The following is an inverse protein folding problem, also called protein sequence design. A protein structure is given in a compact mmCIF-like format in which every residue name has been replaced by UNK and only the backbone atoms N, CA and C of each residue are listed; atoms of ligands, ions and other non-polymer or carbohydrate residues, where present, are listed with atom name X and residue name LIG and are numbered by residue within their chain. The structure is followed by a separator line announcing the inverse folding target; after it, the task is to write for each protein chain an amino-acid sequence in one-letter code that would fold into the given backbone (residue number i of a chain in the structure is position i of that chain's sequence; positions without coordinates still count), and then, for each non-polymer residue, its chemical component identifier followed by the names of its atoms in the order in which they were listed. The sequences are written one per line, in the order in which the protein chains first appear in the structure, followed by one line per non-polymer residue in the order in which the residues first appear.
data_IF_740384152152
#
_entry.id   IF_740384152152
#
_cell.length_a   1.000
_cell.length_b   1.000
_cell.length_c   1.000
_cell.angle_alpha   90.00
_cell.angle_beta   90.00
_cell.angle_gamma   90.00
#
_symmetry.space_group_name_H-M   'P 1'
#
loop_
_entity.id
_entity.type
_entity.pdbx_description
1 polymer ?
#
# COMPACT_ATOMS: atom_id res chain seq x y z
N UNK A 1 -14.86 2.28 -4.15
CA UNK A 1 -13.51 1.46 -4.17
C UNK A 1 -12.80 1.78 -2.71
N UNK A 2 -12.15 0.66 -2.01
CA UNK A 2 -11.58 1.09 -0.72
C UNK A 2 -10.02 1.04 -1.22
N UNK A 3 -9.49 1.66 -0.63
CA UNK A 3 -7.72 1.44 -0.71
C UNK A 3 -7.12 2.25 0.81
N UNK A 4 -6.10 1.09 0.91
CA UNK A 4 -5.18 1.29 1.85
C UNK A 4 -4.18 1.74 1.75
N UNK A 5 -3.56 2.49 3.09
CA UNK A 5 -2.18 3.09 2.36
C UNK A 5 -1.78 2.90 3.99
N UNK A 6 -0.70 1.66 3.68
CA UNK A 6 0.38 1.33 4.71
C UNK A 6 1.47 1.94 4.88
N UNK A 7 2.09 2.66 6.25
CA UNK A 7 2.69 3.42 6.19
C UNK A 7 3.09 3.55 7.88
N UNK A 8 4.40 3.78 8.24
CA UNK A 8 4.82 4.11 9.47
C UNK A 8 4.83 5.81 9.47
N UNK A 9 5.21 6.27 8.47
CA UNK A 9 5.86 7.83 8.05
C UNK A 9 3.76 8.72 8.00
N UNK A 10 3.30 9.44 8.75
CA UNK A 10 2.54 10.33 8.58
C UNK A 10 2.69 10.96 7.44
N UNK A 11 3.62 11.72 7.02
CA UNK A 11 3.55 12.88 5.99
C UNK A 11 3.69 11.96 4.82
N UNK A 12 4.39 10.72 4.89
CA UNK A 12 4.50 9.84 3.52
C UNK A 12 2.88 9.28 2.89
N UNK A 13 2.05 9.05 4.08
CA UNK A 13 1.08 8.72 3.58
C UNK A 13 -0.18 9.85 3.35
N UNK A 14 0.25 11.11 4.39
CA UNK A 14 -0.25 12.55 3.49
C UNK A 14 -0.42 12.72 2.66
N UNK A 15 0.86 12.53 1.78
CA UNK A 15 1.49 12.95 0.47
C UNK A 15 0.88 12.00 -0.66
N UNK A 16 0.95 10.83 -0.52
CA UNK A 16 0.58 9.65 -0.73
C UNK A 16 -1.43 9.80 -1.23
N UNK A 17 -2.02 10.08 -0.15
CA UNK A 17 -2.98 10.10 -0.16
C UNK A 17 -3.56 11.36 -0.85
N UNK A 18 -2.98 12.45 -0.92
CA UNK A 18 -3.39 13.75 -1.47
C UNK A 18 -3.35 13.43 -3.37
N UNK A 19 -2.42 12.52 -3.20
CA UNK A 19 -2.09 12.36 -4.96
C UNK A 19 -3.09 11.51 -5.53
N UNK A 20 -3.57 10.64 -4.59
CA UNK A 20 -4.77 9.46 -4.81
C UNK A 20 -5.64 10.41 -5.09
N UNK A 21 -6.15 11.03 -4.11
CA UNK A 21 -7.61 11.64 -4.09
C UNK A 21 -7.55 13.14 -5.63
N UNK A 22 -6.36 13.52 -5.79
CA UNK A 22 -6.26 14.60 -6.71
C UNK A 22 -6.69 13.37 -8.08
N UNK A 23 -6.02 12.40 -8.57
CA UNK A 23 -6.48 11.69 -9.57
C UNK A 23 -7.44 11.08 -9.66
N UNK A 24 -7.87 10.58 -8.79
CA UNK A 24 -9.86 10.22 -8.73
C UNK A 24 -10.45 10.74 -8.67
N UNK A 25 -10.56 12.19 -8.20
CA UNK A 25 -11.41 12.99 -8.42
C UNK A 25 -11.22 13.65 -9.76
N UNK A 26 -10.40 13.81 -10.00
CA UNK A 26 -10.25 13.96 -11.85
C UNK A 26 -11.19 13.32 -12.71
N UNK A 27 -11.18 12.11 -12.79
CA UNK A 27 -11.80 10.82 -13.18
C UNK A 27 -13.18 11.07 -12.44
N UNK A 28 -13.83 11.59 -11.59
CA UNK A 28 -15.18 11.49 -10.88
C UNK A 28 -15.11 10.07 -10.28
N UNK A 29 -13.96 9.00 -10.00
CA UNK A 29 -14.04 7.93 -8.98
C UNK A 29 -14.37 8.11 -7.70
N UNK A 30 -15.36 7.50 -6.99
CA UNK A 30 -15.74 7.54 -5.37
C UNK A 30 -14.41 6.82 -5.08
N UNK A 31 -13.58 7.16 -3.72
CA UNK A 31 -12.94 6.32 -3.53
C UNK A 31 -13.10 6.47 -1.45
N UNK A 32 -12.94 5.31 -0.97
CA UNK A 32 -12.70 5.36 0.63
C UNK A 32 -11.32 4.91 1.39
N UNK A 33 -10.36 6.38 1.26
CA UNK A 33 -8.99 6.00 1.15
C UNK A 33 -8.47 5.72 3.11
N UNK A 34 -8.42 4.87 3.47
CA UNK A 34 -7.60 4.40 5.16
C UNK A 34 -6.47 4.10 5.02
N UNK A 35 -5.84 4.70 5.92
CA UNK A 35 -4.38 4.74 6.34
C UNK A 35 -3.99 3.85 7.76
N UNK A 36 -3.46 3.71 7.64
CA UNK A 36 -2.65 2.70 8.95
C UNK A 36 -1.24 2.97 8.92
N UNK A 37 -0.85 2.93 10.49
CA UNK A 37 0.83 2.58 10.44
C UNK A 37 1.39 1.37 10.24
N UNK A 38 0.73 0.45 10.63
CA UNK A 38 1.56 -0.69 10.96
C UNK A 38 0.84 -1.92 10.32
N UNK A 39 1.64 -2.88 10.01
CA UNK A 39 1.06 -3.81 9.31
C UNK A 39 -0.41 -4.85 10.21
N UNK A 40 -0.02 -4.64 11.47
CA UNK A 40 -1.29 -5.61 12.73
C UNK A 40 -2.47 -4.83 12.32
N UNK A 41 -2.28 -2.99 12.14
CA UNK A 41 -3.57 -2.86 12.05
C UNK A 41 -3.98 -2.95 10.45
N UNK A 42 -3.65 -3.03 9.91
CA UNK A 42 -4.20 -2.83 8.38
C UNK A 42 -4.62 -4.33 8.35
N UNK A 43 -3.67 -5.48 8.35
CA UNK A 43 -4.58 -6.85 8.36
C UNK A 43 -5.86 -7.45 9.06
N UNK A 44 -5.79 -6.36 10.45
CA UNK A 44 -7.30 -6.52 11.22
C UNK A 44 -8.29 -6.26 10.41
N UNK A 45 -7.87 -4.76 10.06
CA UNK A 45 -9.12 -4.24 9.37
C UNK A 45 -9.21 -5.30 7.72
N UNK A 46 -7.99 -5.67 7.19
CA UNK A 46 -8.46 -5.99 5.32
C UNK A 46 -9.29 -7.30 5.59
N UNK A 47 -9.15 -8.07 7.11
CA UNK A 47 -10.00 -9.18 7.12
C UNK A 47 -11.41 -9.00 7.27
N UNK A 48 -11.29 -7.90 7.90
CA UNK A 48 -13.39 -7.44 8.38
C UNK A 48 -13.68 -6.88 6.63
N UNK A 49 -12.75 -6.30 5.84
CA UNK A 49 -13.38 -5.69 5.17
C UNK A 49 -12.50 -5.44 3.61
N UNK A 50 -12.45 -6.56 2.73
CA UNK A 50 -10.89 -6.29 1.72
C UNK A 50 -11.17 -4.85 1.32
N UNK A 51 -9.71 -4.64 0.71
CA UNK A 51 -9.82 -3.95 -0.42
C UNK A 51 -9.45 -3.81 -1.41
N UNK A 52 -9.59 -2.92 -2.57
CA UNK A 52 -9.60 -3.10 -3.61
C UNK A 52 -8.03 -2.95 -4.19
N UNK A 53 -7.38 -1.73 -3.68
CA UNK A 53 -6.13 -1.51 -3.96
C UNK A 53 -4.92 -1.25 -2.27
N UNK A 54 -4.44 -1.99 -2.57
CA UNK A 54 -3.46 -1.91 -1.01
C UNK A 54 -1.89 -1.04 -1.67
N UNK A 55 -1.67 0.31 -1.15
CA UNK A 55 -0.23 0.52 -0.88
C UNK A 55 0.31 0.32 -0.06
N UNK A 56 1.53 -0.28 0.03
CA UNK A 56 2.16 -1.11 1.26
C UNK A 56 3.50 -0.71 1.22
N UNK A 57 4.04 0.11 2.28
CA UNK A 57 5.66 0.23 2.78
C UNK A 57 5.94 -1.02 2.80
N UNK A 58 7.49 -1.25 2.13
CA UNK A 58 8.28 -2.09 2.60
C UNK A 58 8.84 -2.08 3.93
N UNK A 59 9.46 -0.52 4.33
CA UNK A 59 10.18 -0.65 5.63
C UNK A 59 9.51 -0.03 6.31
N UNK A 60 8.83 -0.72 7.41
CA UNK A 60 8.47 0.30 8.40
C UNK A 60 8.66 -0.40 10.12
N UNK A 61 8.50 0.26 10.84
CA UNK A 61 9.26 0.45 12.06
C UNK A 61 8.65 -0.82 12.73
N UNK A 62 9.56 -1.92 13.26
CA UNK A 62 8.65 -3.48 13.70
C UNK A 62 8.07 -4.16 13.37
N UNK A 63 8.35 -3.81 11.80
CA UNK A 63 7.80 -5.04 10.68
C UNK A 63 8.11 -4.65 9.29
N UNK A 64 7.74 -5.24 8.27
CA UNK A 64 8.63 -5.52 7.24
C UNK A 64 7.38 -5.59 6.42
N UNK A 65 7.01 -4.89 5.02
CA UNK A 65 5.63 -4.64 4.44
C UNK A 65 5.68 -5.99 3.52
N UNK A 66 6.85 -6.54 3.44
CA UNK A 66 6.78 -7.85 2.29
C UNK A 66 6.28 -9.01 3.41
N UNK A 67 6.45 -9.10 4.30
CA UNK A 67 5.89 -10.23 5.35
C UNK A 67 4.32 -9.86 5.44
N UNK A 68 3.88 -8.51 5.80
CA UNK A 68 2.72 -7.78 5.72
C UNK A 68 1.81 -8.70 4.43
N UNK A 69 2.52 -8.54 3.29
CA UNK A 69 1.69 -8.87 2.28
C UNK A 69 1.98 -10.32 2.08
N UNK A 70 2.60 -11.19 2.58
CA UNK A 70 2.87 -12.70 2.51
C UNK A 70 1.26 -13.01 2.81
N UNK A 71 0.88 -12.19 4.69
CA UNK A 71 0.34 -12.96 5.80
C UNK A 71 -1.26 -11.84 4.16
N UNK A 72 -1.13 -10.85 4.11
CA UNK A 72 -2.72 -10.93 3.37
C UNK A 72 -2.69 -11.54 2.04
N UNK A 73 -1.78 -12.34 1.44
CA UNK A 73 -2.23 -12.84 0.25
C UNK A 73 -2.83 -14.06 0.95
N UNK A 74 -2.83 -14.76 1.99
CA UNK A 74 -3.15 -16.12 2.36
C UNK A 74 -4.75 -15.85 2.74
N UNK A 75 -5.13 -14.81 2.79
CA UNK A 75 -6.84 -14.43 2.80
C UNK A 75 -7.02 -13.55 1.68
N UNK A 76 -6.57 -12.80 0.61
CA UNK A 76 -6.87 -12.36 0.07
C UNK A 76 -5.77 -12.39 -1.18
N UNK A 77 -6.44 -12.88 -2.51
CA UNK A 77 -5.61 -13.04 -3.80
C UNK A 77 -5.85 -12.02 -4.90
N UNK A 78 -6.83 -11.52 -4.43
CA UNK A 78 -7.41 -10.55 -5.54
C UNK A 78 -7.16 -8.71 -5.30
N UNK A 79 -6.82 -8.39 -4.30
CA UNK A 79 -6.47 -6.98 -4.05
C UNK A 79 -5.61 -6.54 -5.30
N UNK A 80 -5.60 -5.59 -5.31
CA UNK A 80 -3.69 -4.71 -6.11
C UNK A 80 -3.18 -4.30 -5.24
N UNK A 81 -2.00 -5.15 -5.09
CA UNK A 81 -0.93 -4.86 -4.34
C UNK A 81 0.30 -4.10 -4.79
N UNK A 82 0.75 -2.83 -4.39
CA UNK A 82 1.43 -1.89 -5.02
C UNK A 82 2.34 -1.38 -3.81
N UNK A 83 3.90 -1.81 -3.52
CA UNK A 83 4.90 -1.56 -2.22
C UNK A 83 4.96 0.13 -3.23
N UNK A 84 5.14 0.59 -1.74
CA UNK A 84 6.32 1.68 -1.50
C UNK A 84 7.09 1.71 -1.16
N UNK A 85 8.65 2.49 -1.81
CA UNK A 85 9.71 2.64 -1.29
C UNK A 85 10.59 3.22 -1.75
N UNK A 86 11.85 3.50 -0.70
CA UNK A 86 12.54 4.62 -1.50
C UNK A 86 13.72 3.79 -2.14
N UNK A 87 13.57 2.42 -2.05
CA UNK A 87 14.69 1.51 -2.92
C UNK A 87 13.94 0.45 -3.61
N UNK A 88 14.89 -0.22 -4.63
CA UNK A 88 14.15 -1.02 -5.46
C UNK A 88 14.45 -2.80 -5.24
N UNK A 89 15.63 -2.67 -4.21
CA UNK A 89 16.43 -3.96 -3.44
C UNK A 89 15.21 -4.94 -3.09
N UNK A 90 14.07 -4.70 -3.09
CA UNK A 90 12.90 -5.73 -2.76
C UNK A 90 12.09 -6.09 -4.00
N UNK A 91 12.57 -5.69 -4.93
CA UNK A 91 11.64 -5.71 -6.49
C UNK A 91 11.15 -7.40 -6.53
N UNK A 92 12.15 -7.64 -6.46
CA UNK A 92 12.10 -9.24 -6.57
C UNK A 92 10.93 -10.55 -5.89
N UNK A 93 11.13 -9.82 -4.37
CA UNK A 93 10.22 -10.18 -3.23
C UNK A 93 9.05 -9.93 -3.87
N UNK A 94 8.80 -8.69 -3.92
CA UNK A 94 7.70 -8.45 -4.47
C UNK A 94 6.74 -9.02 -5.74
N UNK A 95 7.28 -10.03 -6.69
CA UNK A 95 6.68 -11.01 -7.22
C UNK A 95 6.09 -11.99 -6.36
N UNK A 96 7.18 -12.44 -5.62
CA UNK A 96 6.19 -13.52 -4.71
C UNK A 96 4.86 -13.21 -3.92
N UNK A 97 4.70 -12.21 -3.67
CA UNK A 97 3.30 -11.87 -3.24
C UNK A 97 2.53 -11.51 -4.01
N UNK A 98 2.66 -11.46 -5.54
CA UNK A 98 2.03 -10.89 -6.59
C UNK A 98 2.06 -9.53 -6.43
N UNK A 99 2.83 -8.89 -6.28
CA UNK A 99 2.49 -6.99 -6.24
C UNK A 99 2.59 -7.06 -7.39
N UNK A 100 1.75 -5.90 -7.94
CA UNK A 100 1.13 -5.47 -9.34
C UNK A 100 2.01 -4.35 -10.13
N UNK A 101 2.53 -3.69 -8.84
CA UNK A 101 3.75 -2.43 -9.38
C UNK A 101 4.75 -2.02 -8.05
N UNK A 102 5.55 -1.45 -8.30
CA UNK A 102 6.65 -1.08 -7.38
C UNK A 102 6.80 0.24 -7.50
N UNK A 103 6.06 1.17 -6.74
CA UNK A 103 5.86 2.35 -6.59
C UNK A 103 7.20 2.94 -5.57
N UNK A 104 8.44 4.23 -5.97
CA UNK A 104 9.55 4.52 -5.35
C UNK A 104 9.16 6.11 -5.01
N UNK A 105 9.13 6.56 -3.93
CA UNK A 105 8.98 7.95 -3.91
C UNK A 105 10.22 8.48 -4.41
N UNK A 106 11.24 8.47 -4.45
CA UNK A 106 12.00 9.03 -4.86
C UNK A 106 11.72 9.69 -7.03
N UNK A 107 10.59 9.32 -7.53
CA UNK A 107 10.52 9.26 -8.48
C UNK A 107 9.59 10.57 -8.41
N UNK A 108 9.30 10.99 -7.30
CA UNK A 108 9.01 12.69 -7.47
C UNK A 108 10.16 13.87 -7.19
N UNK A 109 11.45 13.16 -7.62
CA UNK A 109 12.61 14.34 -7.80
C UNK A 109 12.72 14.41 -9.43
N UNK A 110 11.88 13.83 -10.19
CA UNK A 110 11.24 14.11 -11.85
C UNK A 110 11.57 15.31 -12.13
#
# INVERSE_FOLDING_TARGET
MRIAIVDDISEERTLLRNRLESQFSRRNVHTDILEYENGETFLTAAKECPFTVVFLDIYMNGSNGIDTAKELRRSDTDCLLIFTTTSTDHALEGFQVRACLLYTSDAADE
#
